data_IF_724741733077
#
_entry.id   IF_724741733077
#
_cell.length_a   1.000
_cell.length_b   1.000
_cell.length_c   1.000
_cell.angle_alpha   90.00
_cell.angle_beta   90.00
_cell.angle_gamma   90.00
#
_symmetry.space_group_name_H-M   'P 1'
#
loop_
_entity.id
_entity.type
_entity.pdbx_description
1 polymer ?
#
# COMPACT_ATOMS: atom_id res chain seq x y z
N UNK A 1 14.09 17.35 23.67
CA UNK A 1 13.38 17.56 22.48
C UNK A 1 12.32 16.73 22.78
N UNK A 2 10.76 17.14 22.91
CA UNK A 2 9.85 16.30 23.22
C UNK A 2 9.46 15.68 21.43
N UNK A 3 9.73 13.86 21.68
CA UNK A 3 9.03 13.57 20.69
C UNK A 3 7.65 13.85 20.01
N UNK A 4 7.47 14.00 18.77
CA UNK A 4 5.91 14.19 18.53
C UNK A 4 5.01 13.29 18.76
N UNK A 5 4.22 13.44 19.25
CA UNK A 5 3.32 12.24 19.35
C UNK A 5 3.15 11.51 17.90
N UNK A 6 2.70 12.13 17.37
CA UNK A 6 2.34 11.46 15.58
C UNK A 6 3.33 11.82 14.29
N UNK A 7 3.61 10.58 13.11
CA UNK A 7 4.11 11.00 12.34
C UNK A 7 3.99 11.62 11.30
N UNK A 8 4.68 12.71 11.10
CA UNK A 8 4.14 13.99 10.12
C UNK A 8 4.96 13.67 8.55
N UNK A 9 4.16 12.93 7.86
CA UNK A 9 4.44 12.40 6.40
C UNK A 9 3.62 13.25 5.50
N UNK A 10 4.19 13.04 4.36
CA UNK A 10 3.42 13.53 3.31
C UNK A 10 2.35 12.29 3.01
N UNK A 11 1.39 12.92 2.69
CA UNK A 11 0.04 12.03 2.04
C UNK A 11 -0.39 10.76 3.35
N UNK A 12 -0.40 11.11 4.90
CA UNK A 12 -0.55 10.75 5.66
C UNK A 12 -1.60 11.44 6.37
N UNK A 13 -2.80 11.35 6.65
CA UNK A 13 -3.60 11.81 7.35
C UNK A 13 -3.37 12.22 8.72
N UNK A 14 -3.07 13.36 9.61
CA UNK A 14 -2.83 14.24 10.98
C UNK A 14 -3.32 13.38 11.83
N UNK A 15 -2.67 12.90 12.88
CA UNK A 15 -3.05 11.76 14.21
C UNK A 15 -3.33 10.28 13.84
N UNK A 16 -2.81 9.88 12.40
CA UNK A 16 -3.20 8.60 11.93
C UNK A 16 -2.10 7.34 12.50
N UNK A 17 -1.43 8.03 12.64
CA UNK A 17 0.01 6.70 12.72
C UNK A 17 0.67 7.84 14.15
N UNK A 18 0.85 6.55 15.23
CA UNK A 18 1.83 7.26 16.05
C UNK A 18 3.51 7.22 15.67
N UNK A 19 4.15 8.05 16.22
CA UNK A 19 5.49 8.31 15.78
C UNK A 19 6.42 7.43 16.48
N UNK A 20 6.85 6.54 15.59
CA UNK A 20 8.50 5.35 16.23
C UNK A 20 9.28 5.74 15.17
N UNK A 21 10.30 6.20 15.90
CA UNK A 21 11.50 6.57 15.02
C UNK A 21 12.22 5.38 13.95
N UNK A 22 11.90 4.10 15.01
CA UNK A 22 12.44 3.12 14.01
C UNK A 22 11.44 2.76 12.53
N UNK A 23 10.48 2.75 12.74
CA UNK A 23 9.18 2.79 11.56
C UNK A 23 9.57 4.01 10.55
N UNK A 24 9.87 5.02 10.89
CA UNK A 24 10.04 6.53 10.33
C UNK A 24 11.33 5.99 9.34
N UNK A 25 12.21 5.25 10.04
CA UNK A 25 13.93 5.24 9.33
C UNK A 25 14.09 3.94 8.42
N UNK A 26 13.14 2.89 9.06
CA UNK A 26 12.98 2.25 7.66
C UNK A 26 11.95 2.28 6.59
N UNK A 27 10.72 3.24 6.85
CA UNK A 27 10.43 3.65 5.54
C UNK A 27 11.16 4.39 5.01
N UNK A 28 11.86 5.43 4.88
CA UNK A 28 13.11 6.31 4.48
C UNK A 28 14.08 5.51 3.78
N UNK A 29 14.57 4.57 4.52
CA UNK A 29 14.97 3.28 3.18
C UNK A 29 14.50 2.88 2.13
N UNK A 30 13.35 2.37 2.83
CA UNK A 30 12.20 1.45 1.58
C UNK A 30 11.78 2.28 1.10
N UNK A 31 11.36 3.63 0.60
CA UNK A 31 11.92 4.57 -0.32
C UNK A 31 12.66 4.74 -1.38
N UNK A 32 13.50 4.17 -0.88
CA UNK A 32 14.85 4.47 -2.23
C UNK A 32 15.35 3.28 -2.69
N UNK A 33 15.22 2.18 -2.45
CA UNK A 33 15.80 1.34 -3.20
C UNK A 33 15.02 -0.13 -2.27
N UNK A 34 14.88 -1.52 -3.14
CA UNK A 34 14.42 -2.86 -2.63
C UNK A 34 14.39 -3.01 -1.27
N UNK A 35 13.71 -3.12 -0.31
CA UNK A 35 14.38 -3.25 1.01
C UNK A 35 13.20 -4.66 1.31
N UNK A 36 13.79 -5.69 2.08
CA UNK A 36 13.33 -6.67 3.11
C UNK A 36 13.41 -6.17 4.31
N UNK A 37 12.03 -5.86 5.04
CA UNK A 37 11.72 -5.95 6.26
C UNK A 37 11.76 -6.28 7.25
N UNK A 38 12.73 -7.18 8.30
CA UNK A 38 12.35 -8.31 9.67
C UNK A 38 11.95 -8.16 10.49
N UNK A 39 10.52 -7.88 10.73
CA UNK A 39 9.85 -7.26 12.00
C UNK A 39 9.27 -8.67 12.73
N UNK A 40 9.26 -8.79 14.13
CA UNK A 40 8.33 -9.28 14.42
C UNK A 40 6.79 -9.03 14.33
N UNK A 41 5.73 -9.68 14.61
CA UNK A 41 4.38 -9.35 14.43
C UNK A 41 3.81 -8.45 15.13
N UNK A 42 2.96 -7.24 14.95
CA UNK A 42 2.54 -6.54 15.98
C UNK A 42 3.86 -5.32 16.07
N UNK A 43 4.92 -5.06 15.55
CA UNK A 43 6.20 -3.87 15.64
C UNK A 43 5.87 -3.30 14.70
N UNK A 44 4.28 -3.21 13.91
CA UNK A 44 3.67 -2.32 12.78
C UNK A 44 4.92 -2.20 11.32
N UNK A 45 4.90 -3.76 10.87
CA UNK A 45 5.13 -3.54 8.92
C UNK A 45 4.32 -3.04 8.30
N UNK A 46 3.04 -3.42 8.55
CA UNK A 46 1.95 -2.64 7.72
C UNK A 46 1.96 -1.03 7.26
N UNK A 47 2.27 -0.42 9.30
CA UNK A 47 2.44 0.94 9.46
C UNK A 47 3.81 1.74 8.56
N UNK A 48 4.43 1.16 8.22
CA UNK A 48 6.29 1.06 7.80
C UNK A 48 6.10 0.71 6.18
N UNK A 49 5.00 -0.12 5.44
CA UNK A 49 4.68 0.05 4.34
C UNK A 49 3.92 1.40 4.04
N UNK A 50 2.76 1.83 4.53
CA UNK A 50 2.18 2.92 4.32
C UNK A 50 2.57 4.42 4.67
N UNK A 51 3.70 4.07 5.46
CA UNK A 51 4.50 5.18 5.30
C UNK A 51 5.26 5.55 3.90
N UNK A 52 5.65 4.38 3.63
CA UNK A 52 6.32 4.12 2.08
C UNK A 52 5.53 4.62 0.71
N UNK A 53 4.72 4.00 1.41
CA UNK A 53 3.31 4.16 -0.22
C UNK A 53 2.87 5.59 -0.23
N UNK A 54 2.98 6.56 1.08
CA UNK A 54 2.70 7.97 0.94
C UNK A 54 3.52 8.82 0.46
N UNK A 55 4.52 8.41 0.77
CA UNK A 55 6.35 8.88 0.16
C UNK A 55 6.23 8.86 -1.32
N UNK A 56 5.92 7.49 -1.78
CA UNK A 56 6.03 6.68 -3.01
C UNK A 56 5.02 7.71 -3.88
N UNK A 57 3.77 8.00 -3.68
CA UNK A 57 2.85 9.06 -3.83
C UNK A 57 2.95 10.46 -3.73
N UNK A 58 3.42 10.61 -2.91
CA UNK A 58 4.09 12.40 -2.71
C UNK A 58 5.01 12.50 -4.08
N UNK A 59 6.29 11.62 -4.34
CA UNK A 59 6.88 11.69 -4.98
C UNK A 59 6.86 11.11 -6.69
N UNK A 60 5.47 10.16 -6.59
CA UNK A 60 4.74 10.26 -8.52
C UNK A 60 3.57 10.21 -7.90
N UNK A 61 3.00 11.22 -8.00
CA UNK A 61 1.31 11.33 -8.02
C UNK A 61 0.69 10.70 -8.97
N UNK A 62 1.01 10.64 -10.10
CA UNK A 62 0.15 9.42 -11.04
C UNK A 62 0.50 7.82 -11.03
N UNK A 63 1.09 7.82 -10.27
CA UNK A 63 1.27 6.34 -9.65
C UNK A 63 0.50 5.63 -8.92
N UNK A 64 0.56 3.73 -8.92
CA UNK A 64 -0.19 3.62 -8.20
C UNK A 64 0.73 2.21 -7.43
N UNK A 65 0.01 2.20 -6.54
CA UNK A 65 0.82 1.61 -4.90
C UNK A 65 0.09 0.14 -5.09
N UNK A 66 0.75 -1.00 -4.66
CA UNK A 66 0.10 -2.54 -4.86
C UNK A 66 0.57 -2.88 -3.19
N UNK A 67 -0.41 -3.34 -2.47
CA UNK A 67 -0.29 -4.31 -2.00
C UNK A 67 -0.59 -5.96 -2.10
N UNK A 68 0.24 -6.72 -1.88
CA UNK A 68 -0.11 -8.23 -2.01
C UNK A 68 0.03 -8.97 -0.65
N UNK A 69 -1.14 -9.51 -0.40
CA UNK A 69 -1.84 -10.12 1.21
C UNK A 69 -2.10 -11.88 1.13
N UNK A 70 -1.28 -12.37 1.78
CA UNK A 70 -1.98 -13.76 1.48
C UNK A 70 -2.85 -14.62 1.32
N UNK A 71 -3.95 -13.81 1.91
CA UNK A 71 -5.77 -14.03 1.97
C UNK A 71 -6.37 -12.63 1.64
N UNK A 72 -7.40 -13.02 1.41
CA UNK A 72 -9.04 -11.79 1.25
C UNK A 72 -9.32 -11.42 1.94
N UNK A 73 -9.01 -11.95 3.34
CA UNK A 73 -9.47 -10.95 4.92
C UNK A 73 -8.23 -10.06 5.16
N UNK A 74 -7.09 -10.80 5.17
CA UNK A 74 -6.08 -9.90 4.90
C UNK A 74 -5.84 -8.85 4.39
N UNK A 75 -6.39 -8.84 2.85
CA UNK A 75 -6.47 -7.39 2.17
C UNK A 75 -7.28 -6.93 2.34
N UNK A 76 -8.42 -7.39 2.84
CA UNK A 76 -9.40 -6.41 3.07
C UNK A 76 -9.01 -5.50 4.30
N UNK A 77 -8.30 -5.94 5.33
CA UNK A 77 -8.28 -5.54 6.44
C UNK A 77 -7.00 -4.78 6.57
N UNK A 78 -6.11 -4.70 5.52
CA UNK A 78 -5.07 -4.34 4.83
C UNK A 78 -5.80 -2.51 4.60
N UNK A 79 -6.50 -3.23 3.82
CA UNK A 79 -7.59 -1.79 2.63
C UNK A 79 -8.26 -0.69 3.44
N UNK A 80 -8.84 -1.55 4.41
CA UNK A 80 -9.11 -0.57 5.84
C UNK A 80 -8.56 0.26 6.10
N UNK A 81 -6.79 -0.18 6.84
CA UNK A 81 -6.24 0.16 7.25
C UNK A 81 -5.84 1.06 6.21
N UNK A 82 -5.29 0.88 5.54
CA UNK A 82 -4.77 2.04 4.22
C UNK A 82 -5.73 3.60 4.30
N UNK A 83 -7.00 3.07 3.50
CA UNK A 83 -8.42 4.45 4.18
C UNK A 83 -8.55 5.00 5.24
N UNK A 84 -7.75 4.79 6.45
CA UNK A 84 -7.71 5.27 7.70
C UNK A 84 -6.86 6.30 7.91
N UNK A 85 -5.66 5.98 7.18
CA UNK A 85 -4.23 6.49 7.53
C UNK A 85 -3.93 6.92 6.37
N UNK A 86 -4.06 6.70 4.98
CA UNK A 86 -3.24 7.64 4.17
C UNK A 86 -4.26 8.63 3.42
N UNK A 87 -3.50 9.75 3.17
CA UNK A 87 -4.25 11.05 2.66
C UNK A 87 -4.65 10.76 1.32
N UNK A 88 -5.23 9.99 0.43
CA UNK A 88 -5.97 10.21 -0.37
C UNK A 88 -7.52 9.93 -0.74
N UNK A 89 -8.37 10.25 -1.69
CA UNK A 89 -9.60 9.88 -1.95
C UNK A 89 -10.10 8.59 -1.33
N UNK A 90 -10.90 8.28 -0.70
CA UNK A 90 -11.22 7.32 0.00
C UNK A 90 -11.48 5.92 -1.03
N UNK A 91 -12.12 6.78 -1.84
CA UNK A 91 -12.99 5.64 -3.22
C UNK A 91 -11.26 5.21 -4.52
N UNK A 92 -10.42 5.70 -4.24
CA UNK A 92 -8.62 5.48 -4.57
C UNK A 92 -8.23 4.28 -3.70
N UNK A 93 -8.53 3.46 -2.43
CA UNK A 93 -8.16 2.69 -1.97
C UNK A 93 -9.25 1.28 -2.31
N UNK A 94 -8.63 0.26 -3.08
CA UNK A 94 -9.30 -1.23 -3.05
C UNK A 94 -8.64 -2.07 -2.76
N UNK A 95 -9.44 -3.12 -2.51
CA UNK A 95 -9.56 -4.61 -2.70
C UNK A 95 -9.75 -5.60 -3.81
N UNK A 96 -9.27 -5.66 -4.38
CA UNK A 96 -9.25 -6.67 -5.72
C UNK A 96 -9.33 -7.80 -4.97
N UNK A 97 -10.91 -8.60 -5.53
CA UNK A 97 -10.81 -9.94 -5.17
C UNK A 97 -10.59 -10.65 -5.98
N UNK A 98 -10.25 -10.32 -6.93
CA UNK A 98 -10.81 -11.50 -7.89
C UNK A 98 -12.36 -12.07 -8.80
N UNK A 99 -13.12 -11.50 -7.88
CA UNK A 99 -14.27 -11.53 -8.30
C UNK A 99 -15.43 -10.98 -9.39
N UNK A 100 -15.07 -9.56 -10.10
CA UNK A 100 -15.50 -9.28 -10.74
C UNK A 100 -14.75 -9.44 -12.32
N UNK A 101 -15.29 -9.16 -13.05
CA UNK A 101 -15.12 -9.45 -14.46
C UNK A 101 -13.88 -8.63 -14.94
N UNK A 102 -13.22 -9.30 -15.94
CA UNK A 102 -11.54 -8.61 -16.36
C UNK A 102 -12.08 -7.02 -16.68
N UNK A 103 -13.03 -6.98 -17.41
CA UNK A 103 -13.47 -5.53 -18.05
C UNK A 103 -13.84 -4.51 -16.64
N UNK A 104 -14.27 -4.95 -15.44
CA UNK A 104 -14.64 -4.48 -14.46
C UNK A 104 -13.59 -4.21 -13.55
N UNK A 105 -12.53 -5.19 -13.20
CA UNK A 105 -11.04 -4.76 -12.46
C UNK A 105 -10.14 -4.44 -13.82
N UNK A 106 -9.98 -3.85 -14.83
CA UNK A 106 -9.68 -3.08 -15.52
C UNK A 106 -10.04 -1.68 -15.32
N UNK A 107 -11.07 -1.20 -15.24
CA UNK A 107 -12.00 -0.01 -14.85
C UNK A 107 -11.43 0.12 -13.17
N UNK A 108 -11.26 -0.56 -12.43
CA UNK A 108 -11.25 -0.45 -11.16
C UNK A 108 -9.76 -0.28 -11.12
N UNK A 109 -9.03 -0.88 -11.66
CA UNK A 109 -6.95 -0.96 -11.38
C UNK A 109 -7.06 0.69 -12.01
N UNK A 110 -7.66 1.00 -13.29
CA UNK A 110 -7.59 2.62 -13.70
C UNK A 110 -7.83 3.81 -12.58
N UNK A 111 -9.10 3.56 -11.98
CA UNK A 111 -9.62 4.78 -11.37
C UNK A 111 -8.88 4.68 -10.23
N UNK A 112 -8.25 3.65 -9.36
CA UNK A 112 -7.65 3.57 -7.82
C UNK A 112 -6.18 3.88 -8.35
N UNK A 113 -5.74 4.08 -6.39
CA UNK A 113 -4.27 4.33 -7.01
C UNK A 113 -3.60 3.21 -5.81
N UNK A 114 -4.55 3.29 -4.96
CA UNK A 114 -3.94 2.29 -3.57
C UNK A 114 -4.73 0.69 -3.99
N UNK A 115 -4.14 -0.63 -4.27
CA UNK A 115 -4.52 -1.79 -4.95
C UNK A 115 -4.16 -2.62 -3.98
N UNK A 116 -5.05 -3.09 -2.99
CA UNK A 116 -4.80 -4.36 -2.05
C UNK A 116 -5.06 -5.61 -3.17
N UNK A 117 -4.71 -6.87 -3.12
CA UNK A 117 -5.11 -7.94 -3.79
C UNK A 117 -4.20 -9.35 -3.31
N UNK A 118 -4.26 -10.50 -3.56
CA UNK A 118 -4.01 -11.94 -3.20
C UNK A 118 -2.72 -11.85 -4.84
N UNK A 119 -1.65 -12.22 -4.25
CA UNK A 119 -0.76 -12.87 -5.45
C UNK A 119 -1.63 -13.74 -6.80
N UNK A 120 -2.21 -14.24 -6.14
CA UNK A 120 -2.48 -15.13 -7.31
C UNK A 120 -3.77 -14.58 -8.11
N UNK A 121 -4.50 -13.27 -7.50
CA UNK A 121 -5.49 -12.61 -8.12
C UNK A 121 -4.47 -11.50 -8.95
N UNK A 122 -3.08 -11.09 -8.84
CA UNK A 122 -2.77 -10.54 -9.55
C UNK A 122 -1.85 -11.04 -10.91
N UNK A 123 -1.41 -12.39 -10.62
CA UNK A 123 -0.90 -13.78 -11.35
C UNK A 123 -1.89 -13.63 -12.78
N UNK A 124 -3.02 -14.25 -12.40
CA UNK A 124 -4.56 -14.16 -13.34
C UNK A 124 -4.63 -12.77 -14.25
N UNK A 125 -5.16 -11.49 -13.41
CA UNK A 125 -4.86 -10.24 -14.17
C UNK A 125 -3.99 -10.03 -14.74
N UNK A 126 -2.49 -10.54 -15.18
CA UNK A 126 -1.60 -10.31 -16.15
C UNK A 126 -0.84 -11.23 -17.02
N UNK A 127 -1.87 -12.35 -16.84
CA UNK A 127 -1.70 -13.50 -17.90
C UNK A 127 -3.13 -13.18 -18.70
N UNK A 128 -4.11 -12.91 -17.79
CA UNK A 128 -5.19 -12.38 -18.90
C UNK A 128 -4.88 -10.90 -19.64
N UNK A 129 -3.86 -9.95 -19.02
CA UNK A 129 -3.55 -8.94 -20.11
C UNK A 129 -4.59 -7.92 -19.86
N UNK A 130 -5.26 -7.85 -18.30
CA UNK A 130 -6.02 -7.41 -18.20
C UNK A 130 -5.32 -5.43 -17.96
N UNK A 131 -4.20 -5.58 -17.26
CA UNK A 131 -3.33 -4.06 -16.82
C UNK A 131 -2.06 -4.73 -17.34
N UNK A 132 -1.03 -3.38 -16.80
CA UNK A 132 0.26 -3.62 -16.92
C UNK A 132 0.73 -3.04 -15.39
N UNK A 133 1.66 -3.49 -15.20
CA UNK A 133 2.26 -2.70 -13.88
C UNK A 133 3.17 -1.46 -14.04
N UNK A 134 3.36 -0.79 -15.61
CA UNK A 134 4.44 -0.01 -15.71
C UNK A 134 3.98 1.32 -14.82
N UNK A 135 2.67 1.65 -14.36
CA UNK A 135 2.62 2.64 -13.94
C UNK A 135 2.45 2.32 -11.88
N UNK A 136 3.10 1.17 -11.74
CA UNK A 136 2.98 0.91 -10.37
C UNK A 136 4.34 1.36 -9.71
N UNK A 137 4.53 2.34 -8.84
CA UNK A 137 5.87 2.34 -8.23
C UNK A 137 6.19 2.17 -7.11
N UNK A 138 5.40 0.86 -6.33
CA UNK A 138 5.55 0.55 -4.96
C UNK A 138 5.07 -0.94 -5.29
N UNK A 139 5.44 -2.20 -4.79
CA UNK A 139 4.68 -3.23 -4.69
C UNK A 139 5.52 -3.96 -3.22
N UNK A 140 4.61 -4.09 -2.33
CA UNK A 140 4.27 -4.25 -1.12
C UNK A 140 4.05 -5.92 -0.68
N UNK A 141 4.89 -6.91 -0.41
CA UNK A 141 4.60 -8.29 -0.35
C UNK A 141 4.80 -8.51 1.36
N UNK A 142 3.47 -8.81 1.70
CA UNK A 142 2.90 -9.03 3.18
C UNK A 142 3.45 -10.52 2.87
N UNK A 143 4.80 -10.74 4.06
CA UNK A 143 4.48 -12.55 4.58
C UNK A 143 5.35 -12.73 3.53
N UNK A 144 6.55 -12.03 2.97
CA UNK A 144 7.87 -12.22 2.29
C UNK A 144 8.97 -13.41 3.35
#
# INVERSE_FOLDING_TARGET
>A
MQKEPFAEFPKIKPGSIEYRDYQVNLARVAERESTLVVLSTGLGKTVIAALVAALRLDKYPDSKILFLAPSRPLADQQAKFLRRVVDVPEDSVVCLTGQDGPAVRKEVWKKNKIIVMTPQALQNDLVQGSYGLQDVSLIVYDEA
#
